data_IF_800343692113
#
_entry.id   IF_800343692113
#
_cell.length_a   1.000
_cell.length_b   1.000
_cell.length_c   1.000
_cell.angle_alpha   90.00
_cell.angle_beta   90.00
_cell.angle_gamma   90.00
#
_symmetry.space_group_name_H-M   'P 1'
#
loop_
_entity.id
_entity.type
_entity.pdbx_description
1 polymer ?
#
# COMPACT_ATOMS: atom_id res chain seq x y z
N UNK A 1 -50.97 52.66 74.81
CA UNK A 1 -50.88 52.23 76.03
C UNK A 1 -49.38 51.52 75.56
N UNK A 2 -47.84 51.54 76.27
CA UNK A 2 -47.32 50.93 77.03
C UNK A 2 -46.21 50.84 75.60
N UNK A 3 -45.11 51.77 75.55
CA UNK A 3 -43.32 52.00 75.89
C UNK A 3 -42.93 50.54 75.83
N UNK A 4 -42.06 50.35 74.93
CA UNK A 4 -40.95 49.97 75.11
C UNK A 4 -39.23 50.10 73.83
N UNK A 5 -38.81 51.17 73.94
CA UNK A 5 -37.38 51.14 74.13
C UNK A 5 -36.40 50.24 73.69
N UNK A 6 -35.47 50.11 72.34
CA UNK A 6 -34.55 50.97 72.27
C UNK A 6 -33.09 49.80 72.54
N UNK A 7 -32.43 49.43 71.74
CA UNK A 7 -31.00 49.66 72.21
C UNK A 7 -30.09 49.44 70.30
N UNK A 8 -29.43 50.47 69.99
CA UNK A 8 -28.38 50.32 69.17
C UNK A 8 -27.06 49.42 69.31
N UNK A 9 -26.97 48.56 68.35
CA UNK A 9 -25.69 47.64 68.49
C UNK A 9 -24.58 48.26 67.75
N UNK A 10 -24.12 48.69 67.20
CA UNK A 10 -22.98 49.17 66.47
C UNK A 10 -22.30 47.42 65.84
N UNK A 11 -22.54 47.12 64.82
CA UNK A 11 -21.72 46.15 63.90
C UNK A 11 -20.30 46.64 63.31
N UNK A 12 -19.06 46.17 63.61
CA UNK A 12 -18.12 46.07 63.32
C UNK A 12 -18.22 45.99 61.66
N UNK A 13 -17.44 46.73 60.58
CA UNK A 13 -17.27 45.22 59.51
C UNK A 13 -15.73 45.56 59.70
N UNK A 14 -15.63 43.90 60.13
CA UNK A 14 -14.04 43.22 59.04
C UNK A 14 -14.28 43.55 58.15
N UNK A 15 -13.40 44.27 57.15
CA UNK A 15 -13.30 43.86 55.73
C UNK A 15 -11.96 42.56 55.29
N UNK A 16 -12.66 41.61 55.30
CA UNK A 16 -11.80 40.63 55.06
C UNK A 16 -11.09 40.65 53.43
N UNK A 17 -9.76 40.79 53.30
CA UNK A 17 -9.55 40.31 51.94
C UNK A 17 -9.09 39.55 50.88
N UNK A 18 -9.89 38.89 50.79
CA UNK A 18 -9.37 37.80 50.12
C UNK A 18 -8.85 37.54 49.08
N UNK A 19 -7.66 37.15 49.19
CA UNK A 19 -7.07 36.76 48.10
C UNK A 19 -7.42 35.85 47.56
N UNK A 20 -7.53 35.74 46.08
CA UNK A 20 -7.94 35.05 45.42
C UNK A 20 -6.62 34.54 44.70
N UNK A 21 -6.26 32.98 45.09
CA UNK A 21 -4.83 32.34 44.51
C UNK A 21 -5.24 32.10 43.39
N UNK A 22 -4.76 32.57 42.36
CA UNK A 22 -4.60 32.64 40.33
C UNK A 22 -3.65 31.08 40.38
N UNK A 23 -4.75 29.91 40.87
CA UNK A 23 -3.97 28.62 40.42
C UNK A 23 -3.35 28.65 38.68
N UNK A 24 -2.28 28.63 38.05
CA UNK A 24 -2.47 28.67 36.93
C UNK A 24 -3.19 27.66 36.10
N UNK A 25 -4.23 27.64 35.51
CA UNK A 25 -4.55 26.77 34.46
C UNK A 25 -3.80 26.05 33.85
N UNK A 26 -3.41 24.87 34.51
CA UNK A 26 -2.39 23.85 33.75
C UNK A 26 -3.43 23.39 32.87
N UNK A 27 -3.07 24.08 31.23
CA UNK A 27 -3.48 23.72 30.32
C UNK A 27 -3.11 21.89 29.70
N UNK A 28 -3.62 21.46 30.26
CA UNK A 28 -4.30 19.85 29.61
C UNK A 28 -3.54 19.65 28.18
N UNK A 29 -2.33 19.49 27.56
CA UNK A 29 -2.05 19.32 26.62
C UNK A 29 -2.39 18.15 25.84
N UNK A 30 -3.99 17.81 24.99
CA UNK A 30 -4.47 16.77 24.65
C UNK A 30 -3.73 15.84 24.12
N UNK A 31 -3.48 14.95 24.14
CA UNK A 31 -2.46 13.57 23.63
C UNK A 31 -2.97 14.07 21.97
N UNK A 32 -1.87 14.05 21.26
CA UNK A 32 -2.34 14.20 19.88
C UNK A 32 -2.63 13.24 19.39
N UNK A 33 -3.78 13.53 18.72
CA UNK A 33 -4.52 12.34 17.96
C UNK A 33 -4.15 11.62 16.44
N UNK A 34 -3.52 10.26 16.84
CA UNK A 34 -3.36 9.76 15.65
C UNK A 34 -4.35 9.28 14.80
N UNK A 35 -3.87 10.24 13.48
CA UNK A 35 -4.50 10.34 12.10
C UNK A 35 -3.90 9.61 11.16
N UNK A 36 -4.31 9.26 10.04
CA UNK A 36 -3.61 9.33 8.89
C UNK A 36 -2.60 10.28 8.00
N UNK A 37 -3.53 11.31 8.36
CA UNK A 37 -2.52 12.49 7.71
C UNK A 37 -1.58 12.87 8.91
N UNK A 38 -1.32 12.44 9.83
CA UNK A 38 -0.02 12.93 10.79
C UNK A 38 0.97 11.66 10.78
N UNK A 39 0.94 10.95 9.81
CA UNK A 39 1.93 9.55 9.90
C UNK A 39 3.26 10.19 8.91
N UNK A 40 4.52 10.12 9.02
CA UNK A 40 5.41 10.71 8.42
C UNK A 40 6.63 9.34 8.25
N UNK A 41 7.58 9.34 7.72
CA UNK A 41 8.59 9.06 7.21
C UNK A 41 9.72 8.37 8.13
N UNK A 42 9.65 9.09 9.41
CA UNK A 42 10.70 9.43 10.94
C UNK A 42 9.41 7.93 11.50
N UNK A 43 8.17 8.02 11.69
CA UNK A 43 7.42 6.81 12.22
C UNK A 43 7.23 8.05 14.07
N UNK A 44 7.51 9.30 13.70
CA UNK A 44 7.54 9.92 14.52
C UNK A 44 5.91 9.87 15.63
N UNK A 45 4.96 9.61 15.04
CA UNK A 45 3.67 9.68 15.60
C UNK A 45 3.18 8.42 16.74
N UNK A 46 3.55 7.21 15.43
CA UNK A 46 3.68 6.38 16.34
C UNK A 46 4.24 6.25 17.96
N UNK A 47 4.64 7.31 18.51
CA UNK A 47 4.66 7.07 19.85
C UNK A 47 4.04 7.25 20.66
N UNK A 48 3.26 8.27 20.22
CA UNK A 48 1.71 8.72 20.77
C UNK A 48 0.81 7.01 20.91
N UNK A 49 1.07 5.75 20.87
CA UNK A 49 0.28 4.51 20.80
C UNK A 49 1.11 3.94 21.94
N UNK A 50 1.85 4.60 22.69
CA UNK A 50 3.08 3.86 23.68
C UNK A 50 1.59 3.58 25.11
N UNK A 51 0.63 4.34 25.23
CA UNK A 51 -0.22 4.51 26.36
C UNK A 51 -1.14 3.52 26.16
N UNK A 52 -1.44 3.39 25.23
CA UNK A 52 -2.45 2.34 24.29
C UNK A 52 -1.86 1.09 24.87
N UNK A 53 -0.36 0.66 23.79
CA UNK A 53 0.21 -0.18 24.38
C UNK A 53 -0.07 -1.36 25.24
N UNK A 54 0.54 0.02 26.47
CA UNK A 54 0.05 -0.99 28.04
C UNK A 54 -0.80 -1.53 28.39
N UNK A 55 -2.31 -1.08 27.60
CA UNK A 55 -3.66 -1.79 27.84
C UNK A 55 -4.09 -2.79 26.96
N UNK A 56 -3.19 -3.25 26.27
CA UNK A 56 -3.66 -4.22 25.34
C UNK A 56 -2.97 -5.68 25.89
N UNK A 57 -3.34 -6.64 25.70
CA UNK A 57 -3.17 -8.54 26.31
C UNK A 57 -2.80 -8.98 24.99
N UNK A 58 -1.37 -9.99 24.96
CA UNK A 58 -1.86 -10.59 23.95
C UNK A 58 -0.30 -10.03 22.80
N UNK A 59 -0.64 -10.85 21.66
CA UNK A 59 0.36 -10.43 20.60
C UNK A 59 -0.61 -10.00 19.44
N UNK A 60 0.42 -8.97 18.38
CA UNK A 60 -0.23 -9.02 17.30
C UNK A 60 0.75 -9.51 16.57
N UNK A 61 0.24 -10.72 15.32
CA UNK A 61 0.98 -11.15 14.38
C UNK A 61 0.80 -10.65 13.20
N UNK A 62 1.41 -10.70 12.22
CA UNK A 62 1.18 -10.06 10.80
C UNK A 62 1.89 -11.36 9.93
N UNK A 63 0.64 -12.10 9.03
CA UNK A 63 1.04 -12.79 7.93
C UNK A 63 1.09 -12.22 6.35
N UNK A 64 1.96 -12.36 5.92
CA UNK A 64 2.29 -11.87 4.51
C UNK A 64 2.20 -12.53 3.38
N UNK A 65 1.70 -12.90 2.26
CA UNK A 65 1.18 -13.46 1.45
C UNK A 65 2.62 -14.72 0.80
N UNK A 66 3.38 -14.21 0.19
CA UNK A 66 4.63 -14.97 -0.42
C UNK A 66 5.81 -13.94 -0.68
N UNK A 67 6.73 -13.87 -1.55
CA UNK A 67 8.50 -13.61 -1.34
C UNK A 67 8.25 -13.47 -3.53
N UNK A 68 7.48 -13.82 -4.42
CA UNK A 68 7.67 -14.07 -5.48
C UNK A 68 6.44 -12.71 -6.34
N UNK A 69 5.50 -12.38 -5.81
CA UNK A 69 4.23 -11.81 -6.63
C UNK A 69 4.61 -10.79 -6.47
N UNK A 70 5.51 -9.98 -5.37
CA UNK A 70 5.87 -8.59 -5.70
C UNK A 70 7.18 -8.71 -4.39
N UNK A 71 7.98 -8.05 -5.14
CA UNK A 71 9.05 -7.82 -4.02
C UNK A 71 9.11 -6.81 -3.18
N UNK A 72 7.59 -6.24 -2.72
CA UNK A 72 7.65 -5.19 -1.89
C UNK A 72 7.35 -6.16 -0.89
N UNK A 73 6.68 -7.04 -0.54
CA UNK A 73 6.50 -7.75 1.05
C UNK A 73 7.72 -8.69 1.56
N UNK A 74 8.76 -8.38 0.75
CA UNK A 74 9.77 -8.56 1.71
C UNK A 74 11.03 -7.05 1.56
N UNK A 75 10.86 -6.67 0.47
CA UNK A 75 11.79 -5.09 0.23
C UNK A 75 11.10 -3.58 1.57
N UNK A 76 9.66 -4.11 1.16
CA UNK A 76 9.59 -2.72 1.91
C UNK A 76 7.80 -3.05 2.90
N UNK A 77 7.10 -4.29 2.93
CA UNK A 77 5.92 -4.72 3.68
C UNK A 77 6.46 -4.84 5.57
N UNK A 78 7.60 -5.99 5.42
CA UNK A 78 7.84 -6.66 6.79
C UNK A 78 8.73 -5.70 7.58
N UNK A 79 9.58 -4.74 6.42
CA UNK A 79 10.74 -3.86 7.53
C UNK A 79 9.62 -3.01 7.84
N UNK A 80 8.48 -2.09 7.24
CA UNK A 80 8.05 -1.10 7.28
C UNK A 80 6.96 -1.20 8.88
N UNK A 81 6.46 -2.84 8.43
CA UNK A 81 5.74 -3.02 9.59
C UNK A 81 6.65 -3.27 11.23
N UNK A 82 7.88 -3.87 11.08
CA UNK A 82 7.99 -3.80 12.46
C UNK A 82 8.79 -2.98 12.61
N UNK A 83 8.61 -1.56 11.91
CA UNK A 83 9.57 -0.51 12.16
C UNK A 83 8.34 0.43 12.92
N UNK A 84 7.02 -0.03 12.64
CA UNK A 84 5.86 0.53 13.03
C UNK A 84 5.53 0.00 14.32
N UNK A 85 5.55 -0.91 14.25
CA UNK A 85 5.52 -1.72 15.87
C UNK A 85 6.33 -1.40 17.06
N UNK A 86 7.88 -1.44 16.33
CA UNK A 86 8.57 -0.88 17.23
C UNK A 86 8.64 0.43 17.65
N UNK A 87 8.46 0.92 16.78
CA UNK A 87 7.77 2.59 17.06
C UNK A 87 7.03 2.76 18.09
N UNK A 88 6.04 2.41 17.85
CA UNK A 88 4.40 2.48 18.51
C UNK A 88 4.67 1.89 20.25
N UNK A 89 5.90 1.02 20.62
CA UNK A 89 6.27 0.56 21.68
C UNK A 89 6.16 -1.00 21.85
N UNK A 90 6.18 -1.77 20.86
CA UNK A 90 5.95 -2.97 21.39
C UNK A 90 6.83 -3.82 21.56
N UNK A 91 7.10 -4.68 22.20
CA UNK A 91 8.53 -5.36 22.37
C UNK A 91 8.38 -6.81 21.34
N UNK A 92 9.28 -7.10 21.29
CA UNK A 92 9.80 -8.38 20.56
C UNK A 92 9.08 -10.09 20.61
N UNK A 93 8.20 -9.83 22.28
CA UNK A 93 7.17 -10.85 22.29
C UNK A 93 5.89 -10.77 22.29
N UNK A 94 5.59 -9.69 21.82
CA UNK A 94 4.49 -8.59 21.39
C UNK A 94 3.53 -8.66 20.38
N UNK A 95 4.32 -8.98 19.07
CA UNK A 95 4.29 -9.30 17.77
C UNK A 95 4.96 -10.53 17.08
N UNK A 96 4.79 -10.95 16.05
CA UNK A 96 5.53 -11.68 15.23
C UNK A 96 5.15 -11.06 13.38
N UNK A 97 6.23 -11.21 12.47
CA UNK A 97 6.24 -10.62 11.47
C UNK A 97 6.47 -12.04 9.99
N UNK A 98 6.07 -12.40 9.53
CA UNK A 98 6.26 -14.01 9.40
C UNK A 98 5.29 -13.61 7.68
N UNK A 99 5.98 -14.94 6.92
CA UNK A 99 5.49 -15.03 5.66
C UNK A 99 4.81 -16.22 5.20
N UNK A 100 3.79 -16.68 4.39
CA UNK A 100 3.71 -18.11 3.97
C UNK A 100 3.68 -18.44 2.98
N UNK A 101 5.05 -17.76 2.25
CA UNK A 101 5.75 -18.39 1.12
C UNK A 101 4.86 -18.70 0.29
N UNK A 102 4.26 -18.54 -0.27
CA UNK A 102 2.85 -18.70 -1.58
C UNK A 102 1.99 -19.60 -0.94
N UNK A 103 2.11 -20.20 -0.17
CA UNK A 103 1.04 -21.72 0.66
C UNK A 103 0.12 -21.24 1.36
N UNK A 104 -1.18 -21.17 1.06
CA UNK A 104 -2.63 -21.31 1.24
C UNK A 104 -2.76 -21.85 2.45
N UNK A 105 -2.10 -23.24 3.04
CA UNK A 105 -2.50 -24.04 3.88
C UNK A 105 -0.99 -23.53 4.88
N UNK A 106 -0.05 -22.67 4.53
CA UNK A 106 1.45 -22.19 5.75
C UNK A 106 0.33 -20.97 5.97
N UNK A 107 -0.58 -20.25 4.84
CA UNK A 107 -0.88 -19.09 5.55
C UNK A 107 -2.04 -18.91 6.69
N UNK A 108 -2.66 -20.22 7.06
CA UNK A 108 -4.10 -20.78 7.46
C UNK A 108 -3.08 -21.67 8.84
N UNK A 109 -2.17 -22.11 8.53
CA UNK A 109 -1.97 -22.52 9.55
C UNK A 109 -0.69 -22.00 10.71
N UNK A 110 -0.37 -20.64 9.95
CA UNK A 110 0.50 -19.42 11.02
C UNK A 110 -1.03 -19.00 11.72
N UNK A 111 -1.84 -18.51 10.87
CA UNK A 111 -2.74 -17.61 11.84
C UNK A 111 -3.35 -18.75 13.07
N UNK A 112 -3.51 -20.16 12.99
CA UNK A 112 -3.93 -21.23 13.78
C UNK A 112 -2.77 -21.33 14.73
N UNK A 113 -1.68 -21.74 14.77
CA UNK A 113 -0.76 -21.44 15.48
C UNK A 113 -0.25 -20.28 16.28
N UNK A 114 -0.59 -18.94 15.73
CA UNK A 114 -0.46 -17.16 16.37
C UNK A 114 -1.20 -17.37 17.50
N UNK A 115 -2.94 -17.47 16.99
CA UNK A 115 -4.09 -17.58 18.03
C UNK A 115 -4.17 -18.79 19.04
N UNK A 116 -3.30 -19.65 18.89
CA UNK A 116 -2.94 -20.50 19.87
C UNK A 116 -2.16 -19.55 21.00
N UNK A 117 -1.16 -19.23 20.16
CA UNK A 117 0.13 -18.49 21.20
C UNK A 117 -0.57 -17.44 21.56
N UNK A 118 -1.92 -17.11 21.96
CA UNK A 118 -2.65 -15.74 22.03
C UNK A 118 -2.41 -14.65 21.71
N UNK A 119 -2.04 -14.81 20.16
CA UNK A 119 -2.83 -13.34 19.15
C UNK A 119 -3.71 -13.06 19.74
N UNK A 120 -4.08 -11.43 19.94
CA UNK A 120 -5.13 -10.93 20.15
C UNK A 120 -5.89 -10.04 18.40
N UNK A 121 -4.53 -9.96 17.64
CA UNK A 121 -5.12 -9.32 16.30
C UNK A 121 -4.23 -9.99 15.34
N UNK A 122 -5.12 -10.21 14.15
CA UNK A 122 -3.90 -10.77 13.10
C UNK A 122 -4.45 -9.44 12.38
N UNK A 123 -3.03 -9.35 11.31
CA UNK A 123 -2.90 -8.61 10.19
C UNK A 123 -2.65 -9.66 8.65
N UNK A 124 -3.08 -9.73 8.38
CA UNK A 124 -3.46 -10.66 7.03
C UNK A 124 -3.03 -10.22 5.42
N UNK A 125 -2.14 -10.24 4.92
CA UNK A 125 -2.22 -9.94 3.43
C UNK A 125 -2.47 -11.33 2.74
N UNK A 126 -4.02 -11.50 2.38
CA UNK A 126 -4.57 -13.31 2.13
C UNK A 126 -3.59 -13.25 0.57
N UNK A 127 -3.80 -14.65 0.70
CA UNK A 127 -3.14 -15.00 -0.88
C UNK A 127 -3.65 -15.30 -1.52
N UNK A 128 -5.20 -15.80 -1.59
CA UNK A 128 -6.13 -15.57 -1.76
C UNK A 128 -7.90 -15.03 -1.12
N UNK A 129 -8.72 -14.45 -1.84
CA UNK A 129 -10.06 -14.62 -0.80
C UNK A 129 -10.49 -15.69 -0.22
N UNK A 130 -10.58 -17.02 -0.57
CA UNK A 130 -11.18 -18.13 -0.02
C UNK A 130 -9.93 -18.77 1.30
N UNK A 131 -8.42 -18.49 1.24
CA UNK A 131 -7.93 -18.71 2.22
C UNK A 131 -8.30 -17.39 3.34
N UNK A 132 -8.11 -16.11 2.75
CA UNK A 132 -8.54 -15.49 3.76
C UNK A 132 -10.01 -15.72 4.76
N UNK A 133 -10.84 -15.66 4.02
CA UNK A 133 -12.15 -16.14 4.53
C UNK A 133 -11.73 -17.32 5.50
N UNK A 134 -11.00 -18.19 5.65
CA UNK A 134 -11.58 -19.22 6.17
C UNK A 134 -10.63 -18.70 7.39
N UNK A 135 -9.47 -18.14 6.85
CA UNK A 135 -8.64 -17.70 8.38
C UNK A 135 -9.63 -16.69 9.30
N UNK A 136 -9.95 -15.96 8.46
CA UNK A 136 -11.14 -14.72 9.60
C UNK A 136 -12.33 -14.86 10.21
N UNK A 137 -12.68 -16.69 9.59
CA UNK A 137 -13.61 -17.38 10.24
C UNK A 137 -13.44 -17.92 11.30
N UNK A 138 -12.25 -18.36 11.53
CA UNK A 138 -11.33 -18.87 12.67
C UNK A 138 -11.01 -18.27 13.34
N UNK A 139 -10.06 -16.82 13.09
CA UNK A 139 -10.22 -15.87 14.09
C UNK A 139 -11.47 -15.32 14.66
N UNK A 140 -12.69 -15.15 13.85
CA UNK A 140 -13.60 -14.79 14.59
C UNK A 140 -14.19 -15.80 15.83
N UNK A 141 -14.08 -16.88 15.56
CA UNK A 141 -14.63 -17.98 16.12
C UNK A 141 -13.68 -18.07 17.29
N UNK A 142 -12.61 -17.72 17.54
CA UNK A 142 -11.31 -17.57 19.15
C UNK A 142 -11.28 -15.78 19.58
N UNK A 143 -12.74 -15.32 19.06
CA UNK A 143 -12.36 -13.89 19.62
C UNK A 143 -10.99 -13.00 19.27
N UNK A 144 -10.34 -13.42 18.25
CA UNK A 144 -8.83 -12.84 17.23
C UNK A 144 -9.97 -11.65 16.41
N UNK A 145 -9.34 -10.69 16.59
CA UNK A 145 -9.75 -9.58 15.44
C UNK A 145 -9.12 -9.69 14.09
N UNK A 146 -9.09 -9.61 13.06
CA UNK A 146 -8.20 -9.56 11.61
C UNK A 146 -8.36 -8.27 11.21
N UNK A 147 -7.28 -7.51 10.38
CA UNK A 147 -7.16 -6.43 9.52
C UNK A 147 -6.69 -7.03 8.17
N UNK A 148 -7.07 -6.81 7.55
CA UNK A 148 -6.89 -7.05 5.75
C UNK A 148 -5.90 -5.69 5.43
N UNK A 149 -4.69 -6.11 5.00
CA UNK A 149 -3.53 -5.54 4.40
C UNK A 149 -3.69 -5.74 3.20
N UNK A 150 -3.17 -4.94 2.59
CA UNK A 150 -3.06 -4.58 0.98
C UNK A 150 -4.21 -5.14 0.52
N UNK A 151 -4.33 -6.43 0.47
CA UNK A 151 -5.45 -7.23 0.02
C UNK A 151 -6.91 -7.28 0.82
N UNK A 152 -8.29 -7.22 0.34
CA UNK A 152 -9.10 -7.12 0.57
C UNK A 152 -9.72 -8.69 0.47
N UNK A 153 -9.89 -9.58 1.26
CA UNK A 153 -10.57 -11.17 1.46
C UNK A 153 -12.37 -10.65 1.22
N UNK A 154 -12.35 -11.32 -0.05
CA UNK A 154 -13.57 -11.27 -0.06
C UNK A 154 -14.63 -12.45 0.29
N UNK A 155 -15.67 -12.22 1.29
CA UNK A 155 -16.70 -12.75 1.77
C UNK A 155 -16.13 -13.82 3.35
N UNK A 156 -15.43 -12.78 4.15
CA UNK A 156 -14.68 -13.05 5.00
C UNK A 156 -15.32 -11.99 6.07
N UNK A 157 -14.96 -11.63 7.60
CA UNK A 157 -15.01 -11.21 8.41
C UNK A 157 -14.05 -10.21 9.57
N UNK A 158 -13.31 -9.46 8.75
CA UNK A 158 -12.37 -8.91 9.53
C UNK A 158 -13.36 -7.32 10.31
N UNK A 159 -11.82 -6.74 10.56
CA UNK A 159 -12.38 -5.56 11.43
C UNK A 159 -12.26 -4.42 10.95
N UNK A 160 -11.13 -4.35 9.60
CA UNK A 160 -10.40 -3.19 9.18
C UNK A 160 -10.05 -3.73 7.73
N UNK A 161 -9.83 -3.02 7.00
CA UNK A 161 -8.78 -3.11 5.72
C UNK A 161 -7.93 -2.18 5.06
N UNK A 162 -6.99 -2.37 5.45
CA UNK A 162 -5.95 -1.42 4.86
C UNK A 162 -5.41 -1.36 3.48
N UNK A 163 -5.26 -0.11 2.50
CA UNK A 163 -4.72 -0.56 1.39
C UNK A 163 -4.79 0.97 1.11
N UNK A 164 -4.35 0.93 -0.38
CA UNK A 164 -4.91 2.00 -1.37
C UNK A 164 -5.92 2.51 -2.14
N UNK A 165 -6.27 3.45 -2.48
CA UNK A 165 -7.30 3.47 -3.19
C UNK A 165 -7.41 2.32 -4.96
N UNK A 166 -7.83 1.78 -4.83
CA UNK A 166 -7.01 0.64 -5.75
C UNK A 166 -7.67 0.82 -7.30
N UNK A 167 -9.02 1.48 -7.17
CA UNK A 167 -9.39 2.17 -8.63
C UNK A 167 -8.56 3.56 -9.06
N UNK A 168 -8.22 3.80 -8.02
CA UNK A 168 -7.36 5.21 -8.08
C UNK A 168 -6.18 4.68 -9.01
N UNK A 169 -5.33 3.60 -7.81
CA UNK A 169 -4.49 3.15 -8.54
C UNK A 169 -4.82 3.06 -10.01
N UNK A 170 -5.17 1.92 -10.15
CA UNK A 170 -5.41 1.67 -11.22
C UNK A 170 -6.33 2.91 -12.72
N UNK A 171 -6.44 4.16 -12.33
CA UNK A 171 -6.64 5.20 -13.21
C UNK A 171 -5.30 5.38 -13.19
N UNK A 172 -4.67 5.83 -12.32
CA UNK A 172 -2.94 6.31 -12.40
C UNK A 172 -2.37 5.55 -13.77
N UNK A 173 -2.29 4.24 -13.31
CA UNK A 173 -1.64 3.31 -14.32
C UNK A 173 -2.64 3.79 -15.67
N UNK A 174 -3.63 3.50 -15.82
CA UNK A 174 -4.30 4.19 -17.44
C UNK A 174 -3.71 5.39 -17.93
N UNK A 175 -3.99 6.58 -17.14
CA UNK A 175 -3.59 7.67 -17.33
C UNK A 175 -1.70 7.92 -17.81
N UNK A 176 -1.30 7.12 -17.45
CA UNK A 176 0.77 7.02 -17.13
C UNK A 176 0.81 6.17 -18.65
N UNK A 177 0.12 4.99 -19.08
CA UNK A 177 -0.08 4.38 -20.64
C UNK A 177 -0.12 5.49 -21.44
N UNK A 178 -1.41 6.44 -21.20
CA UNK A 178 -2.01 6.82 -22.37
C UNK A 178 -0.70 8.48 -22.53
N UNK A 179 -0.34 8.94 -21.13
CA UNK A 179 0.96 9.71 -21.42
C UNK A 179 2.48 9.55 -21.79
N UNK A 180 2.09 8.01 -21.84
CA UNK A 180 3.74 7.41 -22.12
C UNK A 180 3.45 6.86 -23.95
N UNK A 181 2.35 6.80 -24.20
CA UNK A 181 2.38 6.62 -25.48
C UNK A 181 2.49 8.40 -26.48
N UNK A 182 2.17 8.84 -26.02
CA UNK A 182 2.20 10.20 -26.06
C UNK A 182 3.84 10.35 -26.35
N UNK A 183 4.34 10.47 -25.22
CA UNK A 183 5.66 11.11 -24.75
C UNK A 183 6.79 10.12 -25.25
N UNK A 184 6.67 8.87 -25.80
CA UNK A 184 7.40 8.01 -26.61
C UNK A 184 6.88 7.87 -28.29
N UNK A 185 6.14 8.72 -28.65
CA UNK A 185 5.19 8.58 -30.26
C UNK A 185 5.37 7.31 -30.57
N UNK A 186 4.53 6.71 -29.96
CA UNK A 186 3.81 5.44 -30.17
C UNK A 186 2.86 5.36 -31.28
N UNK A 187 2.99 5.18 -32.86
CA UNK A 187 1.87 5.45 -33.65
C UNK A 187 0.54 4.20 -33.76
N UNK A 188 0.26 4.10 -33.95
CA UNK A 188 -0.89 2.89 -34.00
C UNK A 188 -1.18 2.16 -32.63
N UNK A 189 -1.38 2.75 -31.31
CA UNK A 189 -0.71 1.61 -30.52
C UNK A 189 -1.74 0.62 -29.92
N UNK A 190 -1.22 0.03 -30.38
CA UNK A 190 -2.08 -1.63 -29.52
C UNK A 190 -1.04 -1.86 -28.49
N UNK A 191 -2.11 -2.01 -26.89
CA UNK A 191 -1.76 -2.50 -25.65
C UNK A 191 -1.63 -3.99 -24.87
N UNK A 192 -1.05 -4.51 -24.97
CA UNK A 192 -0.91 -5.86 -24.40
C UNK A 192 -1.27 -5.17 -23.08
N UNK A 193 -2.48 -6.02 -21.93
CA UNK A 193 -2.79 -5.95 -20.82
C UNK A 193 -2.44 -6.93 -19.90
N UNK A 194 -1.39 -7.31 -19.49
CA UNK A 194 -1.11 -7.85 -18.63
C UNK A 194 -1.66 -7.89 -17.23
N UNK A 195 -3.41 -8.90 -16.85
CA UNK A 195 -3.79 -8.50 -15.71
C UNK A 195 -2.99 -9.06 -14.61
N UNK A 196 -3.59 -8.46 -13.68
CA UNK A 196 -2.89 -9.09 -12.00
C UNK A 196 -4.05 -10.37 -11.88
N UNK A 197 -3.48 -11.02 -10.59
CA UNK A 197 -4.06 -12.76 -10.31
C UNK A 197 -5.60 -12.28 -10.36
N UNK A 198 -6.42 -12.82 -10.88
CA UNK A 198 -8.09 -13.05 -10.83
C UNK A 198 -8.69 -13.51 -9.36
N UNK A 199 -7.48 -13.96 -8.69
CA UNK A 199 -8.04 -14.27 -7.54
C UNK A 199 -7.56 -13.60 -6.04
N UNK A 200 -7.11 -11.86 -6.73
CA UNK A 200 -6.89 -10.54 -5.64
C UNK A 200 -8.01 -9.94 -5.84
N UNK A 201 -8.69 -9.26 -5.20
CA UNK A 201 -9.86 -8.21 -5.69
C UNK A 201 -8.58 -7.13 -5.81
N UNK A 202 -7.75 -6.70 -5.84
CA UNK A 202 -6.66 -5.25 -6.07
C UNK A 202 -7.22 -5.37 -7.53
N UNK A 203 -6.74 -6.58 -8.23
CA UNK A 203 -6.17 -6.63 -9.92
C UNK A 203 -7.68 -6.62 -10.57
N UNK A 204 -8.75 -6.81 -10.25
CA UNK A 204 -10.14 -6.52 -10.22
C UNK A 204 -10.81 -4.67 -10.19
N UNK A 205 -9.77 -4.13 -9.11
CA UNK A 205 -10.14 -2.89 -8.96
C UNK A 205 -9.39 -2.57 -9.88
N UNK A 206 -7.91 -2.28 -10.23
CA UNK A 206 -7.08 -1.64 -11.17
C UNK A 206 -7.50 -2.20 -12.20
N UNK A 207 -8.39 -3.19 -12.96
CA UNK A 207 -8.85 -3.30 -14.03
C UNK A 207 -10.12 -2.02 -14.20
N UNK A 208 -10.76 -1.95 -13.37
CA UNK A 208 -11.96 -1.26 -13.39
C UNK A 208 -11.05 0.43 -13.91
N UNK A 209 -10.10 0.80 -12.86
CA UNK A 209 -9.08 2.15 -13.02
C UNK A 209 -8.94 2.35 -14.45
N UNK A 210 -7.58 1.61 -14.80
CA UNK A 210 -6.98 1.44 -16.23
C UNK A 210 -7.78 1.16 -17.55
N UNK A 211 -9.30 0.49 -17.52
CA UNK A 211 -10.01 0.17 -18.66
C UNK A 211 -10.51 1.45 -18.78
N UNK A 212 -11.16 2.00 -17.79
CA UNK A 212 -12.30 3.43 -17.97
C UNK A 212 -11.41 4.45 -18.20
N UNK A 213 -10.07 4.64 -18.23
CA UNK A 213 -8.99 5.36 -18.49
C UNK A 213 -8.74 5.37 -20.46
N UNK A 214 -8.63 4.22 -20.55
CA UNK A 214 -8.58 3.33 -22.17
C UNK A 214 -9.53 3.77 -22.75
N UNK A 215 -10.47 3.73 -22.14
CA UNK A 215 -11.79 3.99 -22.95
C UNK A 215 -11.94 5.05 -23.43
N UNK A 216 -12.48 6.09 -22.40
CA UNK A 216 -11.97 7.27 -22.73
C UNK A 216 -10.78 8.00 -23.40
N UNK A 217 -10.14 7.35 -23.63
CA UNK A 217 -8.64 7.97 -24.16
C UNK A 217 -9.35 6.72 -25.72
N UNK A 218 -9.88 6.11 -26.08
CA UNK A 218 -10.91 5.74 -27.66
C UNK A 218 -9.92 4.29 -27.25
N UNK A 219 -9.44 3.71 -26.97
CA UNK A 219 -9.17 2.35 -27.29
C UNK A 219 -10.17 1.45 -26.70
N UNK A 220 -10.33 0.48 -27.74
CA UNK A 220 -11.18 -0.39 -27.91
C UNK A 220 -10.90 -1.81 -26.74
N UNK A 221 -11.21 -1.77 -26.00
CA UNK A 221 -10.75 -2.51 -24.90
C UNK A 221 -11.69 -4.11 -24.71
N UNK A 222 -12.51 -4.42 -25.61
CA UNK A 222 -13.09 -5.34 -26.12
C UNK A 222 -12.85 -5.78 -27.41
N UNK A 223 -11.95 -5.55 -28.02
CA UNK A 223 -11.64 -6.47 -29.43
C UNK A 223 -11.35 -7.34 -29.10
N UNK A 224 -11.78 -8.64 -30.10
CA UNK A 224 -11.61 -9.97 -30.32
C UNK A 224 -10.57 -10.36 -31.48
N UNK A 225 -10.55 -9.00 -32.30
CA UNK A 225 -9.97 -8.72 -33.76
C UNK A 225 -9.07 -7.31 -33.73
N UNK A 226 -7.30 -7.12 -34.17
CA UNK A 226 -7.23 -6.17 -33.99
C UNK A 226 -6.99 -5.49 -35.46
N UNK A 227 -8.23 -4.67 -35.70
CA UNK A 227 -8.03 -4.10 -36.93
C UNK A 227 -8.05 -2.54 -37.24
N UNK A 228 -7.04 -2.18 -36.36
CA UNK A 228 -7.35 -0.59 -36.45
C UNK A 228 -6.04 -0.11 -35.05
N UNK A 229 -5.79 1.17 -34.74
CA UNK A 229 -5.26 1.88 -34.02
C UNK A 229 -6.15 1.81 -32.63
N UNK A 230 -5.48 2.38 -31.47
CA UNK A 230 -5.69 2.00 -30.42
C UNK A 230 -6.51 0.98 -29.61
N UNK A 231 -6.22 -0.36 -29.89
CA UNK A 231 -6.33 -1.53 -29.24
C UNK A 231 -5.93 -2.18 -27.97
N UNK A 232 -6.84 -2.95 -27.32
CA UNK A 232 -5.94 -3.69 -26.39
C UNK A 232 -6.61 -5.07 -26.09
N UNK A 233 -5.15 -5.64 -26.10
CA UNK A 233 -5.16 -7.15 -26.03
C UNK A 233 -4.92 -7.79 -24.34
N UNK A 234 -6.66 -8.29 -24.21
CA UNK A 234 -6.27 -9.29 -22.75
C UNK A 234 -6.04 -10.87 -23.17
N UNK A 235 -4.54 -11.41 -23.25
CA UNK A 235 -5.19 -12.62 -23.62
C UNK A 235 -4.67 -13.55 -22.40
N UNK A 236 -4.69 -13.19 -21.24
CA UNK A 236 -3.84 -14.17 -20.14
C UNK A 236 -5.44 -14.36 -19.40
N UNK A 237 -4.95 -15.32 -18.08
CA UNK A 237 -6.08 -14.85 -17.09
C UNK A 237 -5.76 -13.84 -16.22
N UNK A 238 -4.60 -13.50 -16.06
CA UNK A 238 -4.04 -12.82 -14.91
C UNK A 238 -3.46 -13.05 -14.00
N UNK A 239 -2.30 -13.10 -13.95
CA UNK A 239 -1.41 -13.41 -12.72
C UNK A 239 -0.46 -12.74 -11.64
N UNK A 240 0.20 -13.33 -10.92
CA UNK A 240 1.06 -12.02 -10.55
C UNK A 240 2.67 -12.74 -10.40
N UNK A 241 2.49 -13.94 -10.89
CA UNK A 241 4.03 -15.05 -11.05
C UNK A 241 4.40 -13.84 -12.59
N UNK A 242 5.73 -14.00 -12.35
CA UNK A 242 6.55 -13.62 -13.41
C UNK A 242 6.47 -13.76 -14.52
N UNK A 243 7.20 -15.10 -14.46
CA UNK A 243 7.63 -16.47 -15.62
C UNK A 243 6.07 -16.23 -16.13
N UNK A 244 5.18 -16.52 -15.28
CA UNK A 244 3.63 -16.71 -15.85
C UNK A 244 3.28 -15.71 -16.96
N UNK A 245 3.36 -14.61 -16.59
CA UNK A 245 3.08 -13.22 -16.98
C UNK A 245 4.28 -13.22 -18.12
N UNK A 246 5.67 -13.58 -18.51
CA UNK A 246 5.78 -13.75 -19.46
C UNK A 246 5.86 -14.55 -20.38
N UNK A 247 5.10 -15.64 -20.12
CA UNK A 247 5.18 -16.95 -21.07
C UNK A 247 3.63 -16.50 -21.78
N UNK A 248 2.37 -15.62 -21.06
CA UNK A 248 1.32 -15.15 -21.23
C UNK A 248 2.13 -13.73 -22.35
N UNK A 249 2.25 -13.23 -22.01
CA UNK A 249 3.00 -12.05 -23.23
C UNK A 249 3.55 -12.79 -24.03
N UNK A 250 4.39 -13.71 -24.52
CA UNK A 250 5.08 -14.69 -25.57
C UNK A 250 3.71 -15.09 -26.26
N UNK A 251 3.07 -15.32 -25.61
CA UNK A 251 1.74 -16.29 -26.59
C UNK A 251 1.23 -15.05 -27.14
N UNK A 252 0.60 -14.01 -26.46
CA UNK A 252 0.23 -12.81 -26.96
C UNK A 252 0.78 -12.21 -28.13
N UNK A 253 2.06 -12.25 -28.02
CA UNK A 253 3.24 -11.30 -28.85
C UNK A 253 3.51 -12.41 -30.45
N UNK A 254 2.98 -13.30 -30.00
CA UNK A 254 3.33 -13.98 -31.23
C UNK A 254 2.00 -13.80 -32.00
N UNK A 255 0.93 -14.16 -31.58
CA UNK A 255 -0.41 -13.97 -31.92
C UNK A 255 -0.71 -12.60 -33.08
N UNK A 256 0.12 -11.64 -31.63
CA UNK A 256 -0.61 -10.01 -32.08
C UNK A 256 0.91 -9.20 -32.42
N UNK A 257 1.93 -9.41 -33.37
CA UNK A 257 3.08 -8.45 -33.64
C UNK A 257 3.06 -7.57 -33.54
N UNK A 258 1.74 -6.93 -33.83
CA UNK A 258 1.55 -5.12 -33.94
C UNK A 258 1.44 -4.89 -32.32
N UNK A 259 1.62 -5.36 -31.29
CA UNK A 259 1.54 -5.17 -29.85
C UNK A 259 2.71 -4.11 -29.63
N UNK A 260 2.78 -3.01 -29.44
CA UNK A 260 3.84 -1.56 -28.85
C UNK A 260 3.42 -1.43 -27.81
N UNK A 261 3.11 -1.61 -27.09
CA UNK A 261 2.96 -1.11 -25.68
C UNK A 261 2.27 -2.35 -24.79
N UNK A 262 2.74 -2.15 -23.10
CA UNK A 262 2.55 -3.11 -22.41
C UNK A 262 1.70 -2.59 -20.89
N UNK A 263 0.40 -2.20 -20.42
CA UNK A 263 0.60 -1.87 -19.17
C UNK A 263 0.25 -3.28 -18.70
N UNK A 264 0.99 -2.78 -17.66
CA UNK A 264 1.03 -3.94 -16.12
C UNK A 264 0.94 -3.06 -14.98
N UNK A 265 0.40 -4.02 -14.05
CA UNK A 265 -0.66 -3.40 -12.73
C UNK A 265 1.00 -3.81 -11.48
N UNK A 266 2.18 -4.15 -11.94
CA UNK A 266 3.01 -4.35 -11.35
C UNK A 266 4.72 -4.06 -12.06
N UNK A 267 5.62 -3.70 -10.80
CA UNK A 267 7.16 -3.90 -11.91
C UNK A 267 7.43 -5.62 -11.56
N UNK A 268 6.92 -6.30 -11.28
CA UNK A 268 7.69 -7.47 -11.08
C UNK A 268 6.96 -8.37 -12.64
N UNK A 269 6.08 -8.17 -13.29
CA UNK A 269 5.34 -8.63 -14.37
C UNK A 269 6.50 -7.53 -15.24
N UNK A 270 6.56 -6.43 -15.24
CA UNK A 270 7.16 -5.66 -16.49
C UNK A 270 8.31 -6.17 -16.44
N UNK A 271 8.86 -6.25 -15.45
CA UNK A 271 10.79 -6.54 -14.91
C UNK A 271 10.90 -8.03 -15.83
N UNK A 272 10.09 -8.86 -15.90
CA UNK A 272 10.28 -10.38 -16.35
C UNK A 272 10.18 -10.09 -18.21
N UNK A 273 8.79 -9.43 -18.07
CA UNK A 273 8.93 -9.42 -20.13
C UNK A 273 9.80 -7.90 -20.46
N UNK A 274 10.08 -6.80 -19.91
CA UNK A 274 11.63 -6.04 -19.93
C UNK A 274 12.69 -6.95 -20.66
N UNK A 275 13.15 -7.65 -19.56
CA UNK A 275 14.49 -8.17 -19.43
C UNK A 275 14.73 -9.34 -20.99
N UNK A 276 13.22 -10.23 -21.30
CA UNK A 276 13.29 -10.73 -22.11
C UNK A 276 13.37 -10.37 -23.55
N UNK A 277 12.77 -9.07 -23.73
CA UNK A 277 12.63 -8.28 -25.12
C UNK A 277 14.08 -7.47 -24.85
N UNK A 278 14.77 -7.00 -24.23
CA UNK A 278 15.94 -6.70 -24.07
C UNK A 278 17.10 -7.47 -24.71
N UNK A 279 16.87 -8.66 -24.43
CA UNK A 279 17.43 -9.59 -24.75
C UNK A 279 17.61 -10.30 -26.27
N UNK A 280 15.98 -9.59 -26.40
CA UNK A 280 16.00 -9.88 -28.59
C UNK A 280 16.01 -8.30 -29.05
N UNK A 281 17.28 -7.21 -28.23
CA UNK A 281 17.28 -5.83 -28.77
C UNK A 281 16.04 -5.02 -28.35
N UNK A 282 15.47 -5.21 -27.87
CA UNK A 282 14.56 -3.91 -27.40
C UNK A 282 15.30 -2.50 -27.02
N UNK A 283 14.92 -1.36 -27.64
CA UNK A 283 15.50 -0.29 -27.42
C UNK A 283 15.31 0.70 -26.40
N UNK A 284 16.00 1.21 -25.76
CA UNK A 284 14.91 2.09 -24.80
C UNK A 284 13.76 3.67 -25.89
N UNK A 285 12.67 3.74 -24.65
CA UNK A 285 11.46 4.14 -25.12
C UNK A 285 11.07 3.92 -26.45
N UNK A 286 10.81 2.51 -26.99
CA UNK A 286 10.29 2.32 -28.10
C UNK A 286 9.14 1.82 -27.50
N UNK A 287 9.10 0.92 -26.82
CA UNK A 287 7.93 0.08 -26.03
C UNK A 287 7.67 0.85 -24.86
N UNK A 288 6.11 2.03 -24.43
CA UNK A 288 6.20 1.88 -22.92
C UNK A 288 5.34 0.63 -21.97
N UNK A 289 6.14 0.62 -20.78
CA UNK A 289 5.53 -0.09 -20.66
C UNK A 289 5.32 0.44 -18.88
N UNK A 290 4.37 0.25 -18.29
CA UNK A 290 3.66 0.84 -16.91
C UNK A 290 4.04 -0.35 -15.40
N UNK A 291 3.55 0.00 -14.46
CA UNK A 291 4.10 -0.34 -13.18
C UNK A 291 3.24 -0.10 -11.77
N UNK A 292 3.76 -0.39 -11.11
CA UNK A 292 3.43 -0.22 -10.08
C UNK A 292 4.21 -1.25 -8.85
N UNK A 293 4.17 -0.86 -7.53
CA UNK A 293 5.19 -1.28 -6.24
C UNK A 293 5.84 -0.25 -6.45
N UNK A 294 7.03 0.32 -6.80
CA UNK A 294 7.36 1.06 -7.13
C UNK A 294 9.06 -0.11 -6.68
N UNK A 295 9.26 -0.69 -6.90
CA UNK A 295 10.57 -1.82 -7.00
C UNK A 295 11.88 -0.71 -7.25
N UNK A 296 13.28 -1.56 -6.71
CA UNK A 296 14.24 -1.32 -6.93
C UNK A 296 14.49 -1.73 -8.43
N UNK A 297 14.20 -2.86 -8.93
CA UNK A 297 14.13 -2.85 -10.82
C UNK A 297 13.49 -2.02 -11.60
N UNK A 298 11.85 -1.65 -11.08
CA UNK A 298 11.34 -1.08 -12.00
C UNK A 298 11.49 0.13 -11.98
N UNK A 299 12.16 0.99 -10.88
CA UNK A 299 13.17 2.28 -11.17
C UNK A 299 14.28 2.29 -12.00
N UNK A 300 14.91 1.25 -11.90
CA UNK A 300 15.83 0.86 -12.74
C UNK A 300 15.62 0.94 -14.44
N UNK A 301 14.59 0.25 -14.19
CA UNK A 301 13.85 0.43 -15.85
C UNK A 301 13.23 1.75 -15.81
N UNK A 302 13.14 2.33 -15.29
CA UNK A 302 11.90 3.57 -15.69
C UNK A 302 13.43 4.88 -15.77
N UNK A 303 14.43 4.86 -15.62
CA UNK A 303 15.40 5.82 -15.42
C UNK A 303 16.32 5.06 -16.94
N UNK A 304 16.22 4.27 -16.94
CA UNK A 304 16.74 3.53 -18.44
C UNK A 304 16.20 3.67 -19.72
N UNK A 305 14.56 4.39 -19.32
CA UNK A 305 13.75 4.34 -20.05
C UNK A 305 13.55 2.92 -20.91
N UNK A 306 13.19 1.61 -20.12
CA UNK A 306 12.39 0.52 -20.55
C UNK A 306 10.95 0.71 -20.19
N UNK A 307 10.78 1.06 -18.52
CA UNK A 307 9.67 1.27 -18.66
C UNK A 307 8.85 2.76 -18.34
N UNK A 308 8.08 3.50 -18.80
CA UNK A 308 7.89 4.75 -19.00
C UNK A 308 7.59 5.37 -17.17
N UNK A 309 6.52 4.78 -16.61
CA UNK A 309 6.82 5.28 -15.03
C UNK A 309 6.02 3.85 -14.76
N UNK A 310 5.93 3.91 -12.94
CA UNK A 310 5.29 3.38 -11.81
C UNK A 310 4.54 3.77 -10.74
N UNK A 311 3.50 3.27 -10.27
CA UNK A 311 2.56 3.89 -9.16
C UNK A 311 3.51 3.75 -8.12
N UNK A 312 4.25 4.53 -7.41
CA UNK A 312 4.51 4.63 -6.17
C UNK A 312 3.46 4.38 -4.73
N UNK A 313 3.36 3.91 -4.56
CA UNK A 313 2.44 3.32 -2.78
C UNK A 313 3.55 3.60 -1.75
N UNK A 314 3.42 4.52 -0.98
CA UNK A 314 4.08 4.57 0.03
C UNK A 314 3.93 4.01 1.68
N UNK A 315 4.40 2.50 1.53
CA UNK A 315 3.90 1.19 2.35
C UNK A 315 4.43 1.63 3.72
N UNK A 316 5.29 2.61 3.73
CA UNK A 316 5.51 3.38 5.23
C UNK A 316 4.21 3.99 6.13
N UNK A 317 3.39 4.22 5.24
CA UNK A 317 1.89 4.89 5.54
C UNK A 317 1.27 4.12 5.87
N UNK A 318 1.12 2.71 4.50
CA UNK A 318 0.01 1.78 5.05
C UNK A 318 0.53 0.88 6.15
N UNK A 319 1.82 0.61 6.45
CA UNK A 319 2.64 -0.04 8.13
C UNK A 319 2.28 0.66 9.36
N UNK A 320 2.06 2.00 9.24
CA UNK A 320 2.27 3.04 10.31
C UNK A 320 -0.04 2.85 10.75
N UNK A 321 -0.32 3.11 9.15
CA UNK A 321 -1.93 2.94 9.51
C UNK A 321 -2.74 1.24 10.40
N UNK A 322 -2.21 0.36 9.49
CA UNK A 322 -2.68 -0.81 10.01
C UNK A 322 -1.75 -1.13 11.43
N UNK A 323 -0.80 -0.37 12.05
CA UNK A 323 -0.12 -0.70 13.33
C UNK A 323 -0.61 -0.22 14.21
N UNK A 324 -1.22 1.07 13.78
CA UNK A 324 -1.95 2.18 14.47
C UNK A 324 -3.39 1.27 15.17
N UNK A 325 -4.28 1.08 14.20
CA UNK A 325 -5.36 -0.09 14.11
C UNK A 325 -4.95 -1.08 14.93
N UNK A 326 -4.54 -1.96 14.73
CA UNK A 326 -4.25 -3.22 15.42
C UNK A 326 -3.86 -2.73 17.19
N UNK A 327 -2.90 -1.84 17.42
CA UNK A 327 -2.52 -1.25 19.03
C UNK A 327 -4.15 -1.17 19.47
N UNK A 328 -4.91 0.11 18.74
CA UNK A 328 -6.44 -0.29 19.52
C UNK A 328 -7.27 -1.33 19.80
N UNK A 329 -7.13 -2.36 18.31
CA UNK A 329 -7.66 -3.20 18.88
C UNK A 329 -7.45 -4.66 19.40
N UNK A 330 -6.32 -4.36 19.77
CA UNK A 330 -5.28 -5.23 20.93
C UNK A 330 -5.67 -4.74 21.80
N UNK A 331 -5.90 -3.71 22.39
CA UNK A 331 -6.42 -2.70 23.80
C UNK A 331 -8.35 -3.11 24.07
N UNK A 332 -8.37 -3.60 22.98
CA UNK A 332 -10.07 -3.56 23.31
C UNK A 332 -10.93 -1.72 22.98
N UNK A 333 -10.14 -1.13 22.38
CA UNK A 333 -10.27 0.80 22.43
C UNK A 333 -10.72 0.81 20.70
N UNK A 334 -11.79 1.64 20.60
CA UNK A 334 -12.27 1.49 19.76
C UNK A 334 -11.50 2.70 18.94
N UNK A 335 -10.28 2.47 17.65
CA UNK A 335 -9.30 3.21 17.11
C UNK A 335 -10.24 4.86 17.11
N UNK A 336 -9.64 5.87 16.90
CA UNK A 336 -9.95 7.13 16.98
C UNK A 336 -10.97 7.54 15.52
N UNK A 337 -11.74 8.48 15.84
CA UNK A 337 -12.38 8.93 14.56
C UNK A 337 -11.05 9.59 13.46
N UNK A 338 -11.29 9.37 12.27
CA UNK A 338 -9.94 10.10 10.86
C UNK A 338 -8.81 8.62 11.26
N UNK A 339 -8.65 8.08 11.58
CA UNK A 339 -7.87 6.24 11.57
C UNK A 339 -8.15 5.99 10.28
N UNK A 340 -9.52 5.75 10.53
CA UNK A 340 -10.07 4.77 8.99
C UNK A 340 -10.84 5.86 8.39
N UNK A 341 -10.56 6.40 7.36
CA UNK A 341 -11.14 7.36 6.26
C UNK A 341 -11.80 7.00 5.57
N UNK A 342 -12.74 5.61 4.80
CA UNK A 342 -13.53 5.59 3.98
C UNK A 342 -13.91 4.13 4.13
N UNK A 343 -14.42 3.60 3.58
CA UNK A 343 -15.10 2.02 3.31
C UNK A 343 -15.33 1.65 2.07
N UNK A 344 -15.02 0.47 2.36
CA UNK A 344 -15.05 -0.78 0.99
C UNK A 344 -16.15 -1.89 0.56
N UNK A 345 -16.32 -2.10 -0.37
CA UNK A 345 -17.52 -2.62 -0.91
C UNK A 345 -16.97 -4.51 -0.71
N UNK A 346 -17.34 -5.15 0.38
CA UNK A 346 -17.21 -6.85 -0.14
C UNK A 346 -18.16 -6.81 -0.83
N UNK A 347 -17.79 -7.18 -2.03
CA UNK A 347 -18.75 -7.80 -3.15
C UNK A 347 -19.66 -9.05 -3.24
N UNK A 348 -19.04 -10.35 -2.59
CA UNK A 348 -19.62 -11.47 -1.93
C UNK A 348 -20.86 -11.12 -0.45
N UNK A 349 -20.23 -10.50 0.09
CA UNK A 349 -21.34 -10.25 1.51
C UNK A 349 -22.10 -9.14 0.96
N UNK A 350 -21.70 -7.89 0.45
CA UNK A 350 -22.92 -7.00 0.29
C UNK A 350 -22.10 -5.63 1.51
N UNK A 351 -21.16 -6.28 2.78
CA UNK A 351 -20.71 -5.39 3.73
C UNK A 351 -20.30 -4.22 3.01
N UNK A 352 -20.14 -3.35 3.82
CA UNK A 352 -19.28 -1.97 3.65
C UNK A 352 -18.09 -2.23 4.89
N UNK A 353 -17.12 -2.43 4.51
CA UNK A 353 -15.73 -2.42 5.53
C UNK A 353 -15.07 -1.57 5.63
N UNK A 354 -15.07 -1.06 7.38
CA UNK A 354 -14.65 0.36 7.40
C UNK A 354 -12.63 0.20 6.78
N UNK A 355 -12.06 1.25 5.74
CA UNK A 355 -11.07 0.84 5.50
C UNK A 355 -10.48 2.25 5.86
N UNK A 356 -8.82 1.83 5.57
CA UNK A 356 -8.05 3.53 5.08
C UNK A 356 -7.48 2.80 4.07
N UNK A 357 -7.88 3.97 3.21
CA UNK A 357 -7.88 3.73 1.65
C UNK A 357 -6.50 5.01 1.42
N UNK A 358 -5.54 4.70 1.44
CA UNK A 358 -4.72 5.50 1.15
C UNK A 358 -4.34 5.80 -0.53
N UNK A 359 -3.18 7.45 -0.86
CA UNK A 359 -2.87 7.88 -2.04
C UNK A 359 -2.30 7.41 -2.71
N UNK A 360 -1.50 6.86 -3.96
CA UNK A 360 -0.69 6.31 -4.54
C UNK A 360 -0.32 7.78 -5.54
N UNK A 361 0.95 7.36 -6.14
CA UNK A 361 1.11 8.56 -7.19
C UNK A 361 2.51 8.08 -8.31
N UNK A 362 1.80 8.26 -9.54
CA UNK A 362 2.35 7.75 -10.48
C UNK A 362 3.83 8.55 -11.09
N UNK A 363 4.68 7.52 -10.71
CA UNK A 363 6.09 8.26 -10.83
C UNK A 363 7.18 8.19 -12.12
N UNK A 364 7.65 9.06 -12.78
CA UNK A 364 7.97 9.39 -14.03
C UNK A 364 9.77 9.42 -13.68
N UNK A 365 10.80 9.34 -14.16
CA UNK A 365 12.15 9.26 -14.30
C UNK A 365 12.49 10.65 -13.44
N UNK A 366 11.89 11.73 -14.24
CA UNK A 366 12.11 13.01 -13.55
C UNK A 366 11.78 13.22 -12.24
N UNK A 367 10.49 12.64 -11.81
CA UNK A 367 10.21 12.85 -10.13
C UNK A 367 10.81 11.68 -9.32
N UNK A 368 11.58 11.05 -9.64
CA UNK A 368 12.31 9.89 -8.82
C UNK A 368 13.16 10.22 -7.32
N UNK A 369 13.70 11.65 -7.87
CA UNK A 369 14.78 12.52 -6.46
C UNK A 369 13.27 12.99 -5.40
N UNK A 370 12.48 13.58 -6.47
CA UNK A 370 11.32 14.43 -5.59
C UNK A 370 10.65 13.47 -4.57
N UNK A 371 10.40 12.59 -4.73
CA UNK A 371 9.73 11.00 -4.61
C UNK A 371 10.41 9.74 -3.89
N UNK A 372 9.97 8.84 -4.10
CA UNK A 372 10.62 7.58 -3.50
C UNK A 372 12.03 7.73 -3.16
N UNK A 373 13.10 8.45 -3.27
CA UNK A 373 14.55 9.20 -2.88
C UNK A 373 14.41 10.14 -1.68
N UNK A 374 13.69 11.21 -1.91
CA UNK A 374 13.05 11.93 -0.88
C UNK A 374 12.25 11.32 0.77
N UNK A 375 11.28 10.34 -0.22
CA UNK A 375 10.55 9.47 0.99
C UNK A 375 11.88 8.25 1.69
N UNK A 376 12.67 8.24 1.19
CA UNK A 376 13.91 7.26 1.91
C UNK A 376 13.51 5.97 1.48
N UNK A 377 12.61 5.60 0.72
CA UNK A 377 12.37 4.21 0.02
C UNK A 377 13.04 3.48 -0.33
N UNK A 378 13.99 4.05 -1.40
CA UNK A 378 15.21 3.75 -2.09
C UNK A 378 16.03 4.79 -2.18
N UNK A 379 17.32 4.16 -1.66
CA UNK A 379 18.51 4.81 -1.68
C UNK A 379 19.05 4.80 -3.04
N UNK A 380 19.77 6.59 -3.45
CA UNK A 380 19.96 6.78 -4.68
C UNK A 380 21.27 5.50 -4.84
N UNK A 381 21.83 5.65 -4.03
CA UNK A 381 23.41 4.89 -4.11
C UNK A 381 22.87 2.96 -4.77
N UNK A 382 21.65 2.38 -3.99
CA UNK A 382 20.76 0.92 -4.55
C UNK A 382 20.44 1.44 -6.33
N UNK A 383 19.80 2.69 -6.28
CA UNK A 383 19.30 2.67 -7.68
C UNK A 383 20.65 2.45 -8.45
N UNK A 384 21.69 3.89 -8.53
CA UNK A 384 22.24 4.37 -9.41
C UNK A 384 23.76 3.51 -9.50
N UNK A 385 23.77 2.40 -8.58
CA UNK A 385 25.16 1.41 -8.93
C UNK A 385 24.98 0.47 -8.82
N UNK A 386 23.78 -0.41 -8.63
CA UNK A 386 23.01 -1.55 -9.32
C UNK A 386 23.69 -2.06 -10.45
N UNK A 387 24.28 -3.24 -11.20
CA UNK A 387 24.44 -3.19 -12.41
C UNK A 387 23.14 -3.58 -12.88
N UNK A 388 22.65 -3.53 -14.34
CA UNK A 388 21.27 -4.27 -15.08
C UNK A 388 22.08 -5.49 -15.29
N UNK A 389 20.82 -6.66 -15.12
CA UNK A 389 20.98 -8.12 -15.17
C UNK A 389 22.00 -8.11 -16.25
N UNK A 390 22.90 -8.73 -16.22
CA UNK A 390 23.78 -9.42 -17.43
C UNK A 390 22.82 -10.15 -18.69
N UNK A 391 22.67 -9.40 -19.83
CA UNK A 391 22.59 -10.09 -21.30
C UNK A 391 24.18 -10.32 -20.84
N UNK A 392 24.77 -11.78 -21.45
CA UNK A 392 26.01 -12.07 -21.60
C UNK A 392 26.52 -12.01 -22.96
N UNK A 393 27.87 -11.09 -22.71
CA UNK A 393 28.38 -10.18 -23.56
C UNK A 393 28.42 -8.67 -24.02
N UNK A 394 27.29 -8.12 -23.53
CA UNK A 394 27.21 -6.73 -23.00
C UNK A 394 27.91 -6.10 -22.55
N UNK A 395 28.56 -4.61 -22.65
CA UNK A 395 28.78 -3.74 -21.63
C UNK A 395 28.14 -3.73 -20.38
N UNK A 396 27.58 -3.81 -18.99
CA UNK A 396 27.01 -3.34 -18.22
C UNK A 396 26.17 -1.69 -18.28
N UNK A 397 25.23 -1.43 -18.68
CA UNK A 397 24.83 -0.06 -18.76
C UNK A 397 25.16 -0.04 -17.05
N UNK A 398 25.56 1.02 -16.72
CA UNK A 398 25.65 1.36 -15.24
C UNK A 398 24.61 2.64 -15.38
N UNK A 399 23.96 2.24 -13.95
CA UNK A 399 22.48 3.50 -13.99
C UNK A 399 23.10 5.19 -13.21
N UNK A 400 24.12 4.83 -13.62
CA UNK A 400 24.91 6.43 -12.57
C UNK A 400 25.01 7.25 -13.89
N UNK A 401 24.93 6.95 -14.96
CA UNK A 401 24.57 7.95 -16.17
C UNK A 401 23.33 8.71 -16.35
N UNK A 402 22.01 7.42 -15.79
CA UNK A 402 20.29 7.84 -15.92
C UNK A 402 20.20 8.47 -14.75
N UNK A 403 21.26 8.24 -13.41
CA UNK A 403 20.75 9.18 -12.61
C UNK A 403 21.38 10.83 -12.24
N UNK A 404 22.64 10.71 -13.10
CA UNK A 404 22.86 12.04 -13.61
C UNK A 404 22.07 12.90 -14.86
N UNK A 405 21.34 12.38 -15.37
CA UNK A 405 20.52 13.27 -16.11
C UNK A 405 19.51 13.32 -15.43
N UNK A 406 18.79 12.57 -14.58
CA UNK A 406 17.41 12.62 -13.57
C UNK A 406 17.73 13.78 -12.45
N UNK A 407 19.07 13.93 -11.99
CA UNK A 407 19.51 14.87 -10.94
C UNK A 407 19.20 14.09 -9.26
N UNK A 408 19.44 12.50 -9.81
CA UNK A 408 19.04 11.58 -8.28
C UNK A 408 20.34 11.44 -7.83
N UNK A 409 20.63 12.02 -6.21
CA UNK A 409 21.62 12.10 -5.56
C UNK A 409 21.40 11.11 -4.57
#
# INVERSE_FOLDING_TARGET
MNFKTGKALAAVALVGSFVAAVLPAVSSASTPTVKVSTFNTSYSTMKYLKTIVHKGKGSIAVILPDTKSSARYTQFDAPNLIKALKAAGLTSKQYIVQNAQGSQATQFNMAQADISKGAKVLIVDPIDSTTGAVIEGFAKAHGVKVIDYDRLTLGGARAYYVSFDNVAVGTLIGKGEVACLTAWNVTNPVVYISYGSPTDNNATLFAKGYNTVLAAAGFNTTATTLTGAKQSVLESAGTWDATQALTDFQGAFTAHPSINAVLTPNDNNASGIIANLQSKGLKPKTMPFTGQDASLVGFQNVISGYQCGTVYKPIWLEAQATVALAVYLRAGINPPAGLANGTTTDTVTHAKVKSVLLTATWVTADKVQSTVIKDKVIKASDLCTSSAPTVQGSPQPTYATDCTTYGIK
#
